data_IF_963961719703
#
_entry.id   IF_963961719703
#
_cell.length_a   1.000
_cell.length_b   1.000
_cell.length_c   1.000
_cell.angle_alpha   90.00
_cell.angle_beta   90.00
_cell.angle_gamma   90.00
#
_symmetry.space_group_name_H-M   'P 1'
#
loop_
_entity.id
_entity.type
_entity.pdbx_description
1 polymer ?
#
# COMPACT_ATOMS: atom_id res chain seq x y z
N UNK A 1 -4.92 -32.38 -10.71
CA UNK A 1 -4.52 -31.47 -9.37
C UNK A 1 -4.15 -30.27 -10.07
N UNK A 2 -4.60 -29.16 -9.67
CA UNK A 2 -4.24 -27.96 -10.29
C UNK A 2 -2.99 -27.33 -9.72
N UNK A 3 -2.24 -27.10 -10.40
CA UNK A 3 -0.89 -26.11 -9.83
C UNK A 3 -0.67 -24.79 -9.53
N UNK A 4 -0.56 -23.69 -8.84
CA UNK A 4 -0.85 -22.07 -8.90
C UNK A 4 0.72 -21.43 -8.36
N UNK A 5 1.01 -20.37 -9.05
CA UNK A 5 1.63 -19.73 -9.02
C UNK A 5 1.04 -18.56 -8.12
N UNK A 6 2.25 -17.57 -7.34
CA UNK A 6 1.69 -16.71 -6.49
C UNK A 6 2.89 -15.82 -6.48
N UNK A 7 2.50 -14.47 -6.37
CA UNK A 7 2.95 -13.21 -6.38
C UNK A 7 1.92 -12.35 -5.42
N UNK A 8 3.38 -11.26 -5.06
CA UNK A 8 2.66 -10.06 -4.01
C UNK A 8 2.78 -8.47 -4.57
N UNK A 9 1.99 -7.53 -4.13
CA UNK A 9 2.49 -6.33 -4.17
C UNK A 9 2.14 -5.07 -3.01
N UNK A 10 3.04 -4.75 -2.61
CA UNK A 10 2.63 -3.85 -1.43
C UNK A 10 2.51 -2.60 -2.01
N UNK A 11 1.50 -1.71 -1.75
CA UNK A 11 0.60 0.03 -2.11
C UNK A 11 1.10 0.47 -0.77
N UNK A 12 1.88 1.48 -0.85
CA UNK A 12 1.59 2.41 0.34
C UNK A 12 0.59 3.12 0.81
N UNK A 13 0.49 3.80 1.92
CA UNK A 13 -0.64 4.65 2.35
C UNK A 13 -0.32 5.99 2.32
N UNK A 14 -0.14 6.97 1.92
CA UNK A 14 0.30 8.22 1.73
C UNK A 14 -0.63 9.31 3.05
N UNK A 15 0.45 9.83 3.58
CA UNK A 15 -0.66 10.58 4.46
C UNK A 15 -0.31 11.75 4.26
N UNK A 16 -1.35 12.64 4.74
CA UNK A 16 -1.36 14.12 4.91
C UNK A 16 -0.35 14.90 5.34
N UNK A 17 0.08 16.11 5.27
CA UNK A 17 1.51 16.58 5.74
C UNK A 17 0.39 17.77 6.27
N UNK A 18 1.10 18.67 7.10
CA UNK A 18 0.96 19.72 7.79
C UNK A 18 2.36 20.95 7.56
N UNK A 19 2.01 21.93 7.04
CA UNK A 19 3.18 22.83 6.97
C UNK A 19 3.11 23.91 8.15
N UNK A 20 3.87 24.33 8.77
CA UNK A 20 3.62 24.85 10.07
C UNK A 20 4.74 25.94 9.87
N UNK A 21 4.24 27.55 10.24
CA UNK A 21 5.66 28.19 10.56
C UNK A 21 5.90 29.49 9.52
N UNK A 22 6.77 30.30 9.57
CA UNK A 22 6.70 31.73 8.98
C UNK A 22 7.85 32.13 8.72
N UNK A 23 7.51 32.14 7.13
CA UNK A 23 8.50 32.43 5.99
C UNK A 23 9.72 31.32 6.08
N UNK A 24 11.34 31.81 6.68
CA UNK A 24 12.13 30.49 6.52
C UNK A 24 12.06 29.48 7.33
N UNK A 25 11.08 29.27 8.82
CA UNK A 25 11.26 28.69 9.53
C UNK A 25 9.66 27.96 9.20
N UNK A 26 9.48 27.34 7.88
CA UNK A 26 8.50 26.12 7.79
C UNK A 26 8.62 24.63 7.71
N UNK A 27 8.23 23.96 8.86
CA UNK A 27 8.43 22.46 8.99
C UNK A 27 7.32 22.33 8.35
N UNK A 28 7.68 20.83 7.69
CA UNK A 28 6.48 20.24 7.07
C UNK A 28 6.67 18.83 7.54
N UNK A 29 5.58 18.43 8.35
CA UNK A 29 5.56 17.18 9.29
C UNK A 29 4.28 16.38 8.57
N UNK A 30 4.54 15.15 8.41
CA UNK A 30 3.37 14.18 8.22
C UNK A 30 2.58 13.96 9.76
N UNK A 31 1.30 13.89 9.04
CA UNK A 31 0.26 13.87 9.69
C UNK A 31 0.30 12.05 9.78
N UNK A 32 -0.77 11.59 11.35
CA UNK A 32 -1.27 10.55 11.41
C UNK A 32 -2.35 10.08 10.45
N UNK A 33 -3.08 11.00 9.48
CA UNK A 33 -3.98 10.86 8.89
C UNK A 33 -4.09 10.55 7.53
N UNK A 34 -4.37 9.12 7.01
CA UNK A 34 -4.16 8.63 5.72
C UNK A 34 -4.77 9.57 4.86
N UNK A 35 -4.04 9.81 4.06
CA UNK A 35 -4.46 10.43 2.49
C UNK A 35 -5.35 9.34 1.32
N UNK A 36 -7.08 9.26 2.16
CA UNK A 36 -7.37 8.21 1.33
C UNK A 36 -7.92 8.36 -0.24
N UNK A 37 -7.73 9.94 -0.68
CA UNK A 37 -8.51 10.58 -1.55
C UNK A 37 -7.32 10.40 -2.31
N UNK A 38 -5.88 10.84 -2.14
CA UNK A 38 -4.66 10.54 -3.11
C UNK A 38 -4.18 8.98 -3.30
N UNK A 39 -4.67 8.10 -2.05
CA UNK A 39 -4.38 6.68 -2.22
C UNK A 39 -5.07 6.16 -3.47
N UNK A 40 -6.81 6.67 -3.29
CA UNK A 40 -7.89 5.79 -4.10
C UNK A 40 -8.24 6.30 -5.21
N UNK A 41 -7.30 7.50 -5.98
CA UNK A 41 -6.91 8.25 -7.23
C UNK A 41 -5.56 8.19 -7.55
N UNK A 42 -4.80 7.46 -7.39
CA UNK A 42 -2.98 7.00 -7.17
C UNK A 42 -3.07 6.37 -8.74
N UNK A 43 -2.74 7.55 -9.48
CA UNK A 43 -2.83 6.13 -11.10
C UNK A 43 -1.56 5.25 -10.92
N UNK A 44 -0.48 5.22 -10.43
CA UNK A 44 -0.11 4.03 -10.15
C UNK A 44 -0.21 2.97 -9.26
N UNK A 45 -0.70 3.34 -8.55
CA UNK A 45 -1.54 2.12 -7.72
C UNK A 45 -2.67 1.84 -8.86
N UNK A 46 -3.23 2.40 -8.95
CA UNK A 46 -4.36 1.70 -9.77
C UNK A 46 -3.49 0.97 -11.42
N UNK A 47 -2.45 1.31 -11.83
CA UNK A 47 -1.80 0.36 -12.90
C UNK A 47 -1.26 -0.73 -12.31
N UNK A 48 -0.59 -0.79 -11.44
CA UNK A 48 -0.03 -2.03 -10.93
C UNK A 48 -1.42 -2.82 -10.60
N UNK A 49 -2.29 -2.42 -10.09
CA UNK A 49 -3.02 -3.64 -9.46
C UNK A 49 -4.03 -3.84 -10.99
N UNK A 50 -4.19 -2.98 -12.02
CA UNK A 50 -5.03 -3.51 -12.89
C UNK A 50 -3.92 -4.74 -13.99
N UNK A 51 -2.27 -4.00 -14.02
CA UNK A 51 -1.79 -5.05 -14.52
C UNK A 51 -1.89 -6.54 -14.11
N UNK A 52 -2.14 -6.58 -13.03
CA UNK A 52 -2.36 -8.13 -12.27
C UNK A 52 -3.36 -8.82 -12.52
N UNK A 53 -4.67 -7.63 -12.81
CA UNK A 53 -5.72 -8.55 -13.57
C UNK A 53 -5.60 -8.84 -14.72
N UNK A 54 -5.23 -7.90 -15.75
CA UNK A 54 -4.45 -8.56 -17.42
C UNK A 54 -3.53 -9.58 -17.27
N UNK A 55 -2.55 -9.70 -16.17
CA UNK A 55 -1.89 -10.76 -16.58
C UNK A 55 -2.74 -11.82 -15.81
N UNK A 56 -4.03 -12.59 -15.65
CA UNK A 56 -4.69 -13.08 -15.14
C UNK A 56 -4.30 -13.22 -13.65
N UNK A 57 -3.94 -12.78 -12.84
CA UNK A 57 -3.54 -12.75 -11.68
C UNK A 57 -5.29 -12.72 -11.11
N UNK A 58 -5.81 -13.68 -10.14
CA UNK A 58 -6.34 -13.35 -9.05
C UNK A 58 -5.98 -13.21 -7.53
N UNK A 59 -6.83 -12.11 -7.30
CA UNK A 59 -6.50 -11.78 -5.66
C UNK A 59 -7.16 -12.61 -4.57
N UNK A 60 -6.52 -12.91 -3.67
CA UNK A 60 -6.75 -14.09 -2.88
C UNK A 60 -6.86 -13.40 -1.14
N UNK A 61 -5.84 -12.34 -0.91
CA UNK A 61 -5.79 -11.54 0.13
C UNK A 61 -5.18 -10.19 0.38
N UNK A 62 -5.40 -9.53 1.02
CA UNK A 62 -5.42 -8.31 1.78
C UNK A 62 -4.49 -8.13 3.02
N UNK A 63 -3.61 -7.45 3.10
CA UNK A 63 -2.89 -8.02 4.47
C UNK A 63 -2.25 -6.17 4.75
N UNK A 64 -3.17 -5.49 6.01
CA UNK A 64 -2.27 -4.14 6.33
C UNK A 64 -1.38 -4.56 7.18
N UNK A 65 0.11 -3.72 6.46
CA UNK A 65 1.19 -3.25 7.03
C UNK A 65 1.19 -2.32 8.12
N UNK A 66 1.61 -2.65 9.50
CA UNK A 66 1.34 -1.61 10.69
C UNK A 66 2.99 -1.07 10.71
N UNK A 67 3.37 0.26 11.04
CA UNK A 67 4.11 0.68 11.49
C UNK A 67 4.04 1.32 13.18
N UNK A 68 5.11 0.94 14.26
CA UNK A 68 4.90 1.42 15.20
C UNK A 68 5.35 3.41 14.87
N UNK A 69 4.41 3.94 15.41
CA UNK A 69 3.99 5.59 15.57
C UNK A 69 4.56 5.52 17.33
N UNK A 70 5.48 6.54 17.58
CA UNK A 70 5.46 7.23 19.00
C UNK A 70 5.78 8.84 18.89
N UNK A 71 5.02 9.27 19.63
CA UNK A 71 5.30 10.86 19.96
C UNK A 71 5.67 10.69 21.20
N UNK A 72 6.23 11.87 21.81
CA UNK A 72 6.93 11.96 22.64
C UNK A 72 7.13 13.59 22.95
N UNK A 73 6.55 14.33 24.00
CA UNK A 73 6.29 15.63 24.27
C UNK A 73 6.58 15.72 25.74
N UNK A 74 7.58 17.20 26.04
CA UNK A 74 7.68 17.92 27.13
C UNK A 74 7.21 19.40 27.44
N UNK A 75 5.54 19.21 28.16
CA UNK A 75 5.31 20.04 28.50
C UNK A 75 5.34 20.75 29.89
N UNK A 76 5.72 21.66 30.18
CA UNK A 76 5.93 21.97 31.78
C UNK A 76 6.57 21.34 32.71
N UNK A 77 7.77 20.52 32.26
CA UNK A 77 8.56 19.77 33.12
C UNK A 77 8.05 18.46 32.86
N UNK A 78 6.68 18.06 32.72
CA UNK A 78 6.10 17.07 32.90
C UNK A 78 6.08 15.61 31.05
N UNK A 79 6.92 15.04 31.13
CA UNK A 79 7.29 14.25 30.05
C UNK A 79 5.72 13.41 29.92
N UNK A 80 5.45 13.35 28.06
CA UNK A 80 4.65 12.26 28.00
C UNK A 80 4.95 11.84 27.01
N UNK A 81 4.62 10.45 26.69
CA UNK A 81 5.36 9.36 25.56
C UNK A 81 3.66 8.86 25.40
N UNK A 82 2.89 8.44 24.04
CA UNK A 82 2.43 8.09 23.56
C UNK A 82 2.68 6.97 22.02
N UNK A 83 2.56 5.65 22.15
CA UNK A 83 2.51 5.24 21.12
C UNK A 83 1.62 4.14 20.44
N UNK A 84 1.30 4.24 19.05
CA UNK A 84 0.46 3.01 18.01
C UNK A 84 1.24 2.78 17.29
N UNK A 85 0.03 1.64 16.64
CA UNK A 85 0.23 1.13 15.61
C UNK A 85 -0.22 2.25 14.33
N UNK A 86 0.30 2.61 13.11
CA UNK A 86 -0.16 2.83 12.01
C UNK A 86 0.08 2.23 10.65
N UNK A 87 -0.87 2.61 9.68
CA UNK A 87 -0.82 1.66 8.60
C UNK A 87 0.22 1.97 7.88
N UNK A 88 1.48 1.64 7.13
CA UNK A 88 2.47 1.97 5.84
C UNK A 88 1.57 1.35 4.74
N UNK A 89 0.95 1.09 4.40
CA UNK A 89 0.07 0.32 2.84
C UNK A 89 -0.31 -1.19 3.12
N UNK A 90 -0.74 -1.76 2.02
CA UNK A 90 -1.49 -3.10 2.00
C UNK A 90 -0.68 -3.90 1.08
N UNK A 91 -0.32 -4.87 1.66
CA UNK A 91 0.20 -6.06 0.74
C UNK A 91 -0.92 -6.90 -0.02
N UNK A 92 -0.79 -6.80 -1.43
CA UNK A 92 -1.85 -8.13 -2.06
C UNK A 92 -0.82 -9.21 -2.47
N UNK A 93 -2.33 -10.49 -2.52
CA UNK A 93 -1.54 -11.59 -2.32
C UNK A 93 -2.60 -12.07 -3.61
N UNK A 94 -1.93 -12.65 -4.52
CA UNK A 94 -1.92 -12.95 -5.91
C UNK A 94 -2.09 -14.27 -6.01
N UNK A 95 -2.70 -15.35 -6.67
CA UNK A 95 -2.22 -16.56 -7.23
C UNK A 95 -3.08 -16.57 -8.84
N UNK A 96 -2.08 -17.55 -9.77
CA UNK A 96 -2.73 -17.93 -11.00
C UNK A 96 -2.57 -19.26 -11.32
N UNK A 97 -3.74 -19.73 -11.89
CA UNK A 97 -3.18 -21.00 -12.19
C UNK A 97 -2.41 -21.62 -13.42
N UNK A 98 -1.06 -22.05 -12.89
CA UNK A 98 -0.60 -22.84 -14.36
C UNK A 98 -0.54 -23.15 -15.52
N UNK A 99 -1.66 -24.21 -15.41
CA UNK A 99 -2.39 -24.67 -16.45
C UNK A 99 -2.85 -23.54 -17.57
N UNK A 100 -3.19 -22.16 -17.11
CA UNK A 100 -3.97 -20.71 -18.03
C UNK A 100 -2.98 -20.18 -19.04
N UNK A 101 -1.31 -20.66 -18.43
CA UNK A 101 -0.50 -20.18 -19.38
C UNK A 101 0.09 -21.20 -20.56
N UNK A 102 0.02 -22.47 -20.87
CA UNK A 102 -0.04 -23.01 -21.88
C UNK A 102 -1.07 -23.20 -23.01
N UNK A 103 -2.54 -22.42 -22.55
CA UNK A 103 -4.01 -22.54 -23.25
C UNK A 103 -3.59 -21.53 -24.05
N UNK A 104 -2.63 -20.20 -24.03
CA UNK A 104 -2.49 -18.90 -24.50
C UNK A 104 -1.19 -19.13 -25.96
N UNK A 105 -0.43 -20.24 -25.74
CA UNK A 105 0.35 -20.50 -26.59
C UNK A 105 0.36 -21.89 -27.58
N UNK A 106 -1.28 -21.88 -27.50
CA UNK A 106 -1.80 -22.94 -28.91
C UNK A 106 -2.80 -22.02 -29.66
N UNK A 107 -1.91 -21.87 -31.19
CA UNK A 107 -2.07 -21.48 -32.23
C UNK A 107 -3.68 -21.82 -32.48
N UNK A 108 -4.19 -20.54 -32.96
CA UNK A 108 -6.02 -21.01 -33.14
C UNK A 108 -5.96 -22.41 -34.32
N UNK A 109 -6.56 -23.36 -33.79
CA UNK A 109 -6.90 -24.29 -34.49
C UNK A 109 -8.16 -23.81 -35.54
N UNK A 110 -7.76 -23.81 -36.71
CA UNK A 110 -8.13 -23.72 -37.84
C UNK A 110 -8.96 -25.40 -38.79
#
# INVERSE_FOLDING_TARGET
>A
MSTFEYTQTFVPLPYKTVTSGVLMFKSTDDTTEPDMHGYLNNPETLAVLNRHGREGWELVSVQQINRGHEQIGNQNAQGWAFGYAISTGFLFFFKRNSASLTSLDKPPQT
#
